data_IF_824370989566
#
_entry.id   IF_824370989566
#
_cell.length_a   1.000
_cell.length_b   1.000
_cell.length_c   1.000
_cell.angle_alpha   90.00
_cell.angle_beta   90.00
_cell.angle_gamma   90.00
#
_symmetry.space_group_name_H-M   'P 1'
#
loop_
_entity.id
_entity.type
_entity.pdbx_description
1 polymer ?
#
# COMPACT_ATOMS: atom_id res chain seq x y z
N UNK A 1 -23.85 -40.87 0.59
CA UNK A 1 -24.15 -39.77 1.68
C UNK A 1 -23.97 -40.36 2.95
N UNK A 2 -22.37 -39.75 3.87
CA UNK A 2 -22.18 -40.13 4.81
C UNK A 2 -22.35 -39.25 5.64
N UNK A 3 -22.98 -38.78 6.06
CA UNK A 3 -23.48 -37.23 7.48
C UNK A 3 -22.94 -37.90 8.58
N UNK A 4 -21.72 -37.24 8.95
CA UNK A 4 -21.42 -37.32 10.40
C UNK A 4 -21.74 -35.81 10.62
N UNK A 5 -23.24 -35.76 11.40
CA UNK A 5 -23.16 -34.29 12.47
C UNK A 5 -23.04 -34.47 13.66
N UNK A 6 -21.60 -34.35 14.63
CA UNK A 6 -21.74 -34.36 15.47
C UNK A 6 -20.25 -33.68 15.97
N UNK A 7 -21.11 -32.49 16.70
CA UNK A 7 -19.91 -31.53 17.12
C UNK A 7 -18.84 -32.44 18.32
N UNK A 8 -18.12 -33.00 17.82
CA UNK A 8 -17.38 -33.98 18.94
C UNK A 8 -15.64 -33.08 18.42
N UNK A 9 -14.96 -32.50 19.84
CA UNK A 9 -13.70 -31.92 19.68
C UNK A 9 -13.31 -33.53 19.84
N UNK A 10 -12.57 -33.74 18.37
CA UNK A 10 -11.39 -34.71 18.04
C UNK A 10 -10.58 -34.70 18.50
N UNK A 11 -9.82 -34.89 19.99
CA UNK A 11 -8.77 -35.36 20.21
C UNK A 11 -7.84 -36.83 19.77
N UNK A 12 -6.98 -36.65 18.75
CA UNK A 12 -6.71 -37.84 18.16
C UNK A 12 -5.18 -37.65 17.71
N UNK A 13 -4.29 -38.38 18.21
CA UNK A 13 -3.05 -38.45 17.84
C UNK A 13 -2.41 -38.78 16.58
N UNK A 14 -3.59 -38.93 15.70
CA UNK A 14 -2.97 -39.09 14.35
C UNK A 14 -4.19 -39.28 13.61
N UNK A 15 -4.53 -38.24 12.50
CA UNK A 15 -5.60 -38.63 11.63
C UNK A 15 -5.38 -38.47 10.48
N UNK A 16 -5.60 -40.00 9.96
CA UNK A 16 -5.03 -39.63 8.57
C UNK A 16 -6.60 -40.37 8.04
N UNK A 17 -6.57 -39.40 7.11
CA UNK A 17 -7.70 -39.46 6.38
C UNK A 17 -7.79 -39.68 4.18
N UNK A 18 -7.52 -40.27 3.96
CA UNK A 18 -7.69 -41.07 2.40
C UNK A 18 -9.12 -41.43 1.97
N UNK A 19 -9.92 -40.12 1.37
CA UNK A 19 -11.29 -41.01 0.78
C UNK A 19 -11.38 -40.08 -1.00
N UNK A 20 -12.30 -40.44 -1.37
CA UNK A 20 -12.62 -40.08 -2.62
C UNK A 20 -14.17 -39.39 -3.04
N UNK A 21 -14.60 -39.41 -2.11
CA UNK A 21 -16.26 -38.98 -1.53
C UNK A 21 -16.34 -37.15 -1.85
N UNK A 22 -17.27 -36.91 -3.37
CA UNK A 22 -17.21 -35.77 -3.34
C UNK A 22 -18.02 -34.65 -3.33
N UNK A 23 -18.26 -34.95 -1.39
CA UNK A 23 -18.55 -33.81 -0.98
C UNK A 23 -17.97 -34.06 0.33
N UNK A 24 -17.40 -33.06 1.51
CA UNK A 24 -16.94 -33.09 2.56
C UNK A 24 -17.48 -31.79 3.35
N UNK A 25 -18.76 -32.29 3.84
CA UNK A 25 -19.24 -30.93 4.88
C UNK A 25 -18.53 -31.32 5.90
N UNK A 26 -16.95 -31.12 6.10
CA UNK A 26 -16.77 -31.87 7.82
C UNK A 26 -16.96 -30.32 8.34
N UNK A 27 -17.95 -29.89 9.24
CA UNK A 27 -17.13 -28.87 10.10
C UNK A 27 -16.96 -29.49 11.34
N UNK A 28 -15.00 -29.81 11.17
CA UNK A 28 -14.28 -30.64 12.00
C UNK A 28 -13.62 -29.28 12.77
N UNK A 29 -13.72 -29.01 13.90
CA UNK A 29 -12.74 -28.33 14.41
C UNK A 29 -11.55 -29.15 14.85
N UNK A 30 -10.31 -29.23 14.37
CA UNK A 30 -9.05 -29.86 14.74
C UNK A 30 -8.72 -29.07 15.66
N UNK A 31 -8.04 -30.08 17.10
CA UNK A 31 -7.46 -29.20 18.43
C UNK A 31 -6.63 -30.02 18.89
N UNK A 32 -5.05 -30.33 18.32
CA UNK A 32 -4.24 -31.18 19.17
C UNK A 32 -2.58 -30.37 18.67
N UNK A 33 -1.54 -31.19 18.97
CA UNK A 33 -0.27 -30.85 19.09
C UNK A 33 0.69 -31.93 17.83
N UNK A 34 -0.43 -32.50 17.32
CA UNK A 34 0.51 -33.51 16.51
C UNK A 34 0.18 -32.81 14.79
N UNK A 35 0.97 -33.13 13.94
CA UNK A 35 0.55 -32.72 12.21
C UNK A 35 -0.35 -33.44 11.51
N UNK A 36 -1.56 -32.58 11.28
CA UNK A 36 -2.48 -33.00 10.24
C UNK A 36 -2.16 -32.78 8.71
N UNK A 37 -1.84 -33.99 8.51
CA UNK A 37 -1.64 -34.32 6.90
C UNK A 37 -3.04 -34.75 6.15
N UNK A 38 -3.75 -33.69 5.33
CA UNK A 38 -4.38 -34.09 4.61
C UNK A 38 -4.04 -34.35 3.16
N UNK A 39 -4.37 -35.45 2.75
CA UNK A 39 -4.25 -36.12 1.22
C UNK A 39 -5.37 -36.69 0.63
N UNK A 40 -6.02 -36.19 -0.44
CA UNK A 40 -7.17 -36.70 -1.18
C UNK A 40 -7.22 -36.03 -2.22
N UNK A 41 -7.94 -36.88 -3.08
CA UNK A 41 -8.85 -36.57 -4.46
C UNK A 41 -10.02 -36.39 -4.46
N UNK A 42 -10.00 -34.58 -4.54
CA UNK A 42 -11.08 -33.94 -4.74
C UNK A 42 -11.43 -34.00 -5.98
N UNK A 43 -13.11 -34.38 -6.14
CA UNK A 43 -13.57 -34.13 -7.44
C UNK A 43 -13.81 -32.44 -7.80
N UNK A 44 -13.59 -31.93 -8.87
CA UNK A 44 -14.10 -30.26 -9.50
C UNK A 44 -14.85 -29.74 -8.67
N UNK A 45 -15.55 -29.75 -7.44
CA UNK A 45 -16.62 -29.14 -6.75
C UNK A 45 -16.16 -29.49 -5.32
N UNK A 46 -15.63 -29.93 -4.54
CA UNK A 46 -15.43 -30.44 -3.38
C UNK A 46 -15.20 -29.05 -3.05
N UNK A 47 -15.89 -28.13 -1.64
CA UNK A 47 -16.12 -27.33 -1.01
C UNK A 47 -15.26 -27.79 0.70
N UNK A 48 -14.16 -26.92 1.17
CA UNK A 48 -13.47 -27.80 2.18
C UNK A 48 -13.97 -26.72 2.89
N UNK A 49 -14.37 -26.49 4.67
CA UNK A 49 -14.32 -25.95 5.57
C UNK A 49 -13.57 -26.28 6.85
N UNK A 50 -12.23 -26.12 7.00
CA UNK A 50 -11.35 -26.60 8.22
C UNK A 50 -11.77 -25.10 9.03
N UNK A 51 -11.54 -25.41 10.44
CA UNK A 51 -11.18 -24.59 11.40
C UNK A 51 -9.86 -25.33 12.29
N UNK A 52 -8.70 -24.89 12.47
CA UNK A 52 -7.43 -25.70 12.53
C UNK A 52 -6.82 -24.84 13.59
N UNK A 53 -6.81 -25.74 14.84
CA UNK A 53 -5.92 -25.09 15.58
C UNK A 53 -5.12 -26.09 16.41
N UNK A 54 -3.96 -25.91 16.39
CA UNK A 54 -2.46 -26.54 16.71
C UNK A 54 -1.61 -26.21 15.45
N UNK A 55 -0.50 -27.15 16.06
CA UNK A 55 0.55 -27.18 14.72
C UNK A 55 0.87 -27.37 13.48
N UNK A 56 1.72 -27.00 12.78
CA UNK A 56 1.82 -27.28 11.55
C UNK A 56 1.10 -28.10 10.38
N UNK A 57 -0.19 -27.95 9.63
CA UNK A 57 -1.03 -28.43 9.16
C UNK A 57 -0.36 -28.84 7.36
N UNK A 58 -0.31 -29.84 6.87
CA UNK A 58 -0.03 -29.75 5.47
C UNK A 58 -1.74 -29.75 4.52
N UNK A 59 -1.29 -29.48 3.43
CA UNK A 59 -2.97 -29.74 2.89
C UNK A 59 -1.98 -30.15 0.81
N UNK A 60 -2.42 -31.23 0.72
CA UNK A 60 -2.14 -31.66 -1.05
C UNK A 60 -2.90 -32.53 -1.15
N UNK A 61 -3.59 -31.79 -2.52
CA UNK A 61 -4.17 -32.40 -3.37
C UNK A 61 -4.33 -31.60 -4.78
N UNK A 62 -4.76 -32.42 -5.99
CA UNK A 62 -4.82 -31.93 -7.08
C UNK A 62 -5.69 -31.27 -7.45
N UNK A 63 -6.91 -30.85 -6.70
CA UNK A 63 -7.80 -29.90 -6.81
C UNK A 63 -8.39 -29.64 -5.95
N UNK A 64 -8.43 -27.82 -5.44
CA UNK A 64 -8.84 -27.84 -3.72
C UNK A 64 -9.39 -26.10 -4.07
N UNK A 65 -10.68 -26.56 -3.13
CA UNK A 65 -11.79 -25.32 -3.26
C UNK A 65 -11.36 -24.58 -1.68
N UNK A 66 -11.09 -23.63 -0.98
CA UNK A 66 -11.15 -23.60 0.19
C UNK A 66 -12.02 -22.33 0.85
N UNK A 67 -13.26 -22.70 1.06
CA UNK A 67 -14.46 -21.65 2.13
C UNK A 67 -13.76 -21.65 3.21
N UNK A 68 -14.71 -20.69 4.09
CA UNK A 68 -14.85 -20.74 5.02
C UNK A 68 -13.20 -21.10 6.24
N UNK A 69 -12.24 -20.75 5.94
CA UNK A 69 -10.52 -21.38 6.84
C UNK A 69 -10.09 -20.67 7.60
N UNK A 70 -10.55 -20.53 8.46
CA UNK A 70 -9.68 -20.34 10.18
C UNK A 70 -8.35 -21.11 10.45
N UNK A 71 -7.62 -20.09 10.23
CA UNK A 71 -6.18 -21.11 10.63
C UNK A 71 -5.85 -19.95 11.74
N UNK A 72 -5.37 -20.98 13.27
CA UNK A 72 -4.59 -19.80 14.16
C UNK A 72 -3.63 -20.75 14.53
N UNK A 73 -2.23 -20.52 13.97
CA UNK A 73 -1.80 -22.15 14.14
C UNK A 73 -0.68 -21.29 15.40
N UNK A 74 -0.55 -22.01 16.71
CA UNK A 74 -0.09 -22.08 18.14
C UNK A 74 1.56 -22.14 17.92
N UNK A 75 2.00 -23.23 17.27
CA UNK A 75 3.06 -23.16 16.72
C UNK A 75 3.46 -23.33 15.19
N UNK A 76 4.66 -23.39 14.17
CA UNK A 76 4.87 -24.36 13.02
C UNK A 76 4.52 -23.48 11.67
N UNK A 77 4.99 -23.88 10.75
CA UNK A 77 4.52 -23.07 9.51
C UNK A 77 3.07 -24.34 8.79
N UNK A 78 2.49 -23.59 8.01
CA UNK A 78 1.00 -23.98 7.22
C UNK A 78 1.99 -23.62 5.60
N UNK A 79 1.72 -25.18 5.10
CA UNK A 79 1.96 -25.20 4.09
C UNK A 79 0.71 -25.91 2.83
N UNK A 80 0.04 -24.76 1.61
CA UNK A 80 -0.49 -25.51 0.80
C UNK A 80 0.14 -25.85 -0.43
N UNK A 81 0.07 -26.93 -0.75
CA UNK A 81 0.88 -27.58 -1.87
C UNK A 81 -0.20 -28.60 -2.79
N UNK A 82 0.02 -28.69 -4.53
CA UNK A 82 -0.86 -29.20 -5.12
C UNK A 82 -0.56 -28.81 -6.72
N UNK A 83 -1.78 -30.00 -7.48
CA UNK A 83 -0.82 -30.18 -8.74
C UNK A 83 -1.96 -29.41 -9.53
N UNK A 84 -2.70 -28.99 -9.52
CA UNK A 84 -3.63 -27.78 -10.54
C UNK A 84 -4.59 -26.62 -9.52
N UNK A 85 -4.96 -25.65 -10.48
CA UNK A 85 -5.64 -24.24 -9.50
C UNK A 85 -5.81 -24.38 -7.96
N UNK A 86 -5.83 -23.77 -7.10
CA UNK A 86 -6.51 -23.72 -5.90
C UNK A 86 -6.75 -22.42 -6.01
N UNK A 87 -8.54 -22.62 -5.53
CA UNK A 87 -9.17 -21.59 -5.52
C UNK A 87 -9.90 -20.98 -3.87
N UNK A 88 -9.30 -19.83 -3.35
CA UNK A 88 -9.49 -19.45 -1.73
C UNK A 88 -10.47 -18.45 -1.76
N UNK A 89 -11.55 -18.57 -1.09
CA UNK A 89 -12.68 -17.86 -0.86
C UNK A 89 -12.42 -17.60 0.41
N UNK A 90 -12.64 -15.93 0.83
CA UNK A 90 -12.50 -15.46 2.70
C UNK A 90 -13.62 -15.90 3.36
N UNK A 91 -13.53 -15.78 4.70
CA UNK A 91 -14.11 -15.74 5.84
C UNK A 91 -14.45 -14.65 6.37
N UNK A 92 -15.17 -14.70 7.25
CA UNK A 92 -16.32 -13.74 7.83
C UNK A 92 -15.72 -13.57 9.62
N UNK A 93 -14.94 -13.16 10.13
CA UNK A 93 -15.25 -12.98 11.60
C UNK A 93 -15.21 -11.64 12.13
N UNK A 94 -16.59 -11.21 12.76
CA UNK A 94 -16.67 -10.29 13.55
C UNK A 94 -17.70 -9.32 11.79
N UNK A 95 -17.54 -7.89 12.09
CA UNK A 95 -16.98 -7.67 10.71
C UNK A 95 -15.74 -7.57 9.08
N UNK A 96 -15.32 -8.79 9.52
CA UNK A 96 -14.12 -8.62 8.61
C UNK A 96 -13.61 -10.07 8.24
N UNK A 97 -13.38 -9.90 6.75
CA UNK A 97 -13.73 -11.05 5.79
C UNK A 97 -11.97 -11.06 5.23
N UNK A 98 -11.49 -12.20 6.40
CA UNK A 98 -10.36 -12.60 6.19
C UNK A 98 -10.02 -13.67 5.17
N UNK A 99 -8.81 -13.82 4.32
CA UNK A 99 -8.29 -14.63 3.38
C UNK A 99 -6.99 -15.34 4.63
N UNK A 100 -6.07 -15.09 5.26
CA UNK A 100 -5.58 -15.79 5.88
C UNK A 100 -5.59 -15.08 7.35
N UNK A 101 -5.11 -15.86 8.37
CA UNK A 101 -4.89 -15.47 9.53
C UNK A 101 -3.44 -15.76 10.36
N UNK A 102 -2.28 -14.98 9.88
CA UNK A 102 -1.09 -15.61 11.41
C UNK A 102 -0.76 -14.70 12.04
N UNK A 103 -0.66 -15.47 13.23
CA UNK A 103 -0.61 -14.71 14.40
C UNK A 103 0.82 -15.14 14.90
N UNK A 104 1.71 -15.78 13.94
CA UNK A 104 3.29 -16.44 14.70
C UNK A 104 4.14 -16.21 13.86
N UNK A 105 5.17 -16.34 14.59
CA UNK A 105 6.96 -16.10 13.35
C UNK A 105 7.02 -17.04 12.44
N UNK A 106 5.96 -17.71 11.91
CA UNK A 106 6.44 -18.99 10.84
C UNK A 106 5.93 -18.35 9.77
N UNK A 107 6.21 -19.00 8.63
CA UNK A 107 6.33 -18.97 7.24
C UNK A 107 5.09 -19.67 6.95
N UNK A 108 4.21 -19.43 6.38
CA UNK A 108 3.07 -19.98 5.68
C UNK A 108 3.37 -20.13 3.89
N UNK A 109 3.27 -20.85 3.59
CA UNK A 109 3.62 -21.04 1.62
C UNK A 109 2.50 -21.99 1.18
N UNK A 110 2.39 -21.03 -0.40
CA UNK A 110 1.13 -21.46 -1.10
C UNK A 110 1.94 -21.63 -2.52
N UNK A 111 1.67 -23.05 -2.98
CA UNK A 111 3.32 -23.54 -3.58
C UNK A 111 1.99 -24.52 -4.75
N UNK A 112 1.32 -24.15 -5.91
CA UNK A 112 0.65 -24.75 -6.62
C UNK A 112 1.67 -24.78 -7.48
N UNK A 113 1.07 -25.88 -8.70
CA UNK A 113 1.62 -25.76 -9.97
C UNK A 113 0.42 -24.99 -10.84
N UNK A 114 -0.67 -24.76 -10.29
CA UNK A 114 -2.00 -24.17 -11.00
C UNK A 114 -1.73 -22.62 -10.10
N UNK A 115 -2.32 -22.23 -11.01
CA UNK A 115 -2.68 -20.33 -10.22
C UNK A 115 -3.42 -20.99 -9.09
N UNK A 116 -3.06 -19.62 -7.80
CA UNK A 116 -4.21 -19.61 -6.81
C UNK A 116 -4.74 -18.49 -7.09
N UNK A 117 -6.00 -18.77 -6.64
CA UNK A 117 -7.32 -17.89 -7.23
C UNK A 117 -7.96 -17.12 -6.48
N UNK A 118 -7.74 -16.10 -5.94
CA UNK A 118 -8.81 -15.18 -4.32
C UNK A 118 -10.03 -14.76 -5.07
N UNK A 119 -11.43 -15.33 -4.24
CA UNK A 119 -12.54 -14.78 -4.20
C UNK A 119 -13.12 -13.90 -3.32
N UNK A 120 -13.81 -12.82 -3.16
CA UNK A 120 -14.19 -11.87 -1.88
C UNK A 120 -14.12 -10.57 -2.65
N UNK A 121 -15.25 -9.62 -1.61
CA UNK A 121 -15.20 -7.92 -1.99
C UNK A 121 -14.21 -7.50 -1.74
N UNK A 122 -13.55 -7.98 0.02
CA UNK A 122 -12.42 -7.66 0.39
C UNK A 122 -12.12 -8.84 0.72
N UNK A 123 -10.77 -8.93 1.00
CA UNK A 123 -9.73 -10.02 2.18
C UNK A 123 -9.10 -9.29 2.77
N UNK A 124 -8.53 -9.42 3.82
CA UNK A 124 -7.46 -9.20 4.84
C UNK A 124 -6.73 -10.57 4.90
N UNK A 125 -5.13 -10.01 5.15
CA UNK A 125 -4.54 -11.15 5.50
C UNK A 125 -3.52 -10.60 6.22
N UNK A 126 -3.71 -11.29 7.19
CA UNK A 126 -2.88 -11.00 8.37
C UNK A 126 -1.52 -11.69 8.74
N UNK A 127 -0.40 -11.11 9.02
CA UNK A 127 1.13 -11.67 8.99
C UNK A 127 1.74 -11.12 10.10
N UNK A 128 1.75 -12.21 11.27
CA UNK A 128 1.77 -11.67 12.78
C UNK A 128 3.58 -11.36 12.78
N UNK A 129 4.27 -12.18 13.00
CA UNK A 129 5.80 -11.71 12.73
C UNK A 129 6.28 -12.51 11.80
N UNK A 130 5.96 -13.63 11.26
CA UNK A 130 5.98 -14.55 10.34
C UNK A 130 6.43 -14.36 8.83
N UNK A 131 6.31 -14.75 7.54
CA UNK A 131 5.95 -14.57 6.62
C UNK A 131 4.49 -15.07 5.92
N UNK A 132 3.87 -14.86 5.02
CA UNK A 132 3.31 -15.32 3.84
C UNK A 132 4.50 -15.26 2.51
N UNK A 133 4.29 -16.58 2.08
CA UNK A 133 4.89 -16.82 0.74
C UNK A 133 4.07 -17.42 -0.26
N UNK A 134 4.10 -16.67 -1.39
CA UNK A 134 3.18 -17.12 -2.32
C UNK A 134 4.00 -18.22 -3.61
N UNK A 135 4.70 -18.93 -3.34
CA UNK A 135 5.07 -19.04 -4.40
C UNK A 135 5.06 -19.55 -6.37
N UNK A 136 3.19 -19.97 -6.29
CA UNK A 136 2.58 -20.24 -7.76
C UNK A 136 1.96 -18.76 -7.83
N UNK A 137 1.83 -18.94 -9.48
CA UNK A 137 1.07 -17.34 -9.95
C UNK A 137 0.04 -17.52 -9.07
N UNK A 138 -0.82 -16.17 -8.47
CA UNK A 138 -1.93 -15.48 -7.59
C UNK A 138 -2.98 -14.87 -8.94
N UNK A 139 -3.97 -15.02 -8.76
CA UNK A 139 -4.91 -14.46 -9.40
C UNK A 139 -5.88 -13.90 -8.30
N UNK A 140 -6.30 -12.75 -8.42
CA UNK A 140 -6.89 -11.47 -7.71
C UNK A 140 -7.92 -11.09 -8.20
N UNK A 141 -7.98 -11.54 -9.52
CA UNK A 141 -9.04 -10.28 -10.35
C UNK A 141 -10.54 -10.14 -10.15
N UNK A 142 -10.72 -10.82 -9.19
CA UNK A 142 -12.13 -11.51 -8.73
C UNK A 142 -12.22 -10.45 -7.40
N UNK A 143 -11.23 -10.11 -6.57
CA UNK A 143 -11.25 -8.98 -5.70
C UNK A 143 -10.75 -7.93 -5.53
N UNK A 144 -11.94 -7.13 -4.84
CA UNK A 144 -11.90 -5.37 -4.58
C UNK A 144 -10.59 -4.72 -4.46
N UNK A 145 -10.37 -5.44 -3.27
CA UNK A 145 -9.37 -4.93 -2.27
C UNK A 145 -8.52 -6.01 -1.22
N UNK A 146 -7.46 -5.72 -1.35
CA UNK A 146 -6.41 -6.55 0.07
C UNK A 146 -6.26 -5.45 0.72
N UNK A 147 -6.08 -6.34 2.31
CA UNK A 147 -5.53 -5.45 3.37
C UNK A 147 -4.34 -6.69 4.03
N UNK A 148 -3.30 -6.47 4.31
CA UNK A 148 -2.26 -6.72 4.51
C UNK A 148 -2.08 -5.86 6.09
N UNK A 149 -2.59 -7.05 6.86
CA UNK A 149 -2.16 -6.69 8.64
C UNK A 149 -0.68 -7.56 9.02
N UNK A 150 -0.30 -6.97 10.26
CA UNK A 150 0.45 -7.53 10.94
C UNK A 150 2.08 -7.10 11.20
N UNK A 151 3.38 -7.64 11.41
CA UNK A 151 4.76 -7.45 11.11
C UNK A 151 5.17 -7.84 10.21
N UNK A 152 4.90 -9.04 9.74
CA UNK A 152 5.76 -9.83 9.34
C UNK A 152 6.38 -9.57 7.70
N UNK A 153 6.60 -10.98 6.80
CA UNK A 153 6.44 -10.44 5.68
C UNK A 153 5.83 -11.07 4.49
N UNK A 154 5.98 -10.54 3.29
CA UNK A 154 4.86 -10.83 2.04
C UNK A 154 5.83 -11.12 1.20
N UNK A 155 5.91 -12.34 0.68
CA UNK A 155 6.46 -12.54 -0.79
C UNK A 155 5.58 -13.37 -2.06
N UNK A 156 5.45 -12.33 -2.65
CA UNK A 156 5.18 -13.26 -3.93
C UNK A 156 6.41 -13.49 -5.20
N UNK A 157 6.71 -15.00 -5.13
CA UNK A 157 7.30 -15.46 -6.56
C UNK A 157 6.71 -15.38 -7.59
N UNK A 158 6.21 -16.38 -7.65
CA UNK A 158 5.24 -15.96 -8.93
C UNK A 158 4.28 -15.24 -9.19
N UNK A 159 3.71 -15.07 -10.50
CA UNK A 159 3.28 -13.86 -11.09
C UNK A 159 1.86 -13.85 -10.39
N UNK A 160 1.48 -12.30 -10.54
CA UNK A 160 0.65 -11.39 -9.70
C UNK A 160 -0.37 -10.99 -10.61
N UNK A 161 -1.23 -11.57 -11.41
CA UNK A 161 -2.68 -11.14 -11.78
C UNK A 161 -3.54 -10.46 -10.76
N UNK A 162 -3.30 -9.35 -10.70
CA UNK A 162 -4.78 -8.20 -9.81
C UNK A 162 -5.15 -6.66 -10.22
N UNK A 163 -5.65 -7.43 -11.68
CA UNK A 163 -6.60 -6.39 -12.56
C UNK A 163 -7.68 -5.84 -11.45
N UNK A 164 -7.74 -4.66 -11.05
CA UNK A 164 -8.40 -3.45 -10.66
C UNK A 164 -8.71 -3.72 -8.87
N UNK A 165 -7.19 -4.17 -8.34
CA UNK A 165 -7.45 -4.65 -7.06
C UNK A 165 -6.61 -3.55 -5.89
N UNK A 166 -7.64 -2.72 -5.11
CA UNK A 166 -6.61 -1.87 -4.19
C UNK A 166 -6.07 -3.09 -3.01
N UNK A 167 -4.60 -2.57 -3.20
CA UNK A 167 -3.49 -2.93 -2.39
C UNK A 167 -3.44 -2.04 -1.16
N UNK A 168 -3.47 -2.34 0.23
CA UNK A 168 -3.60 -1.65 1.53
C UNK A 168 -2.79 -2.36 2.23
N UNK A 169 -1.47 -1.72 2.71
CA UNK A 169 -0.90 -2.05 4.21
C UNK A 169 -1.13 -1.61 5.33
N UNK A 170 -1.71 -2.62 6.27
CA UNK A 170 -2.05 -1.20 7.44
C UNK A 170 -1.44 -1.79 8.88
N UNK A 171 -0.24 -1.31 9.14
CA UNK A 171 0.81 -2.17 9.91
C UNK A 171 1.13 -0.73 10.90
N UNK A 172 1.41 -1.00 12.25
CA UNK A 172 2.41 -0.53 13.18
C UNK A 172 3.66 -1.39 12.81
N UNK A 173 4.32 -1.63 12.00
CA UNK A 173 5.76 -2.24 12.23
C UNK A 173 6.15 -2.34 10.37
N UNK A 174 7.69 -2.75 10.34
CA UNK A 174 8.15 -3.06 9.70
C UNK A 174 7.83 -4.11 8.72
N UNK A 175 7.09 -4.03 7.58
CA UNK A 175 6.86 -5.31 6.90
C UNK A 175 8.05 -5.51 5.65
N UNK A 176 8.44 -6.22 5.02
CA UNK A 176 9.10 -6.46 3.61
C UNK A 176 8.38 -6.96 2.93
N UNK A 177 7.79 -6.59 1.90
CA UNK A 177 7.12 -6.64 1.19
C UNK A 177 7.89 -7.29 -1.01
N UNK A 178 7.78 -8.05 -1.12
CA UNK A 178 8.52 -8.60 -2.20
C UNK A 178 7.46 -9.16 -3.07
N UNK A 179 7.13 -7.87 -3.97
CA UNK A 179 5.76 -8.57 -5.05
C UNK A 179 5.88 -7.49 -6.25
N UNK A 180 5.96 -8.70 -7.45
CA UNK A 180 5.72 -8.09 -8.98
C UNK A 180 4.49 -8.26 -9.27
N UNK A 181 4.05 -7.41 -9.62
CA UNK A 181 2.75 -6.96 -9.89
C UNK A 181 2.72 -6.89 -11.39
N UNK A 182 1.79 -7.73 -12.46
CA UNK A 182 1.29 -7.34 -13.81
C UNK A 182 0.76 -6.12 -14.64
N UNK A 183 0.07 -5.41 -13.05
CA UNK A 183 -1.56 -4.29 -12.98
C UNK A 183 -2.13 -4.37 -11.96
N UNK A 184 -1.87 -3.10 -11.40
CA UNK A 184 -2.05 -2.71 -10.00
C UNK A 184 -3.59 -1.67 -10.33
N UNK A 185 -4.40 -1.70 -9.53
CA UNK A 185 -5.44 0.36 -9.56
C UNK A 185 -4.90 1.13 -8.71
N UNK A 186 -4.88 0.80 -7.29
CA UNK A 186 -4.34 1.66 -6.59
C UNK A 186 -3.40 0.52 -4.81
N UNK A 187 -2.58 1.42 -5.55
CA UNK A 187 -1.71 0.77 -4.27
C UNK A 187 -1.69 1.89 -2.48
N UNK A 188 -1.60 1.25 -1.90
CA UNK A 188 -2.11 2.16 -0.44
C UNK A 188 -1.20 1.82 0.60
N UNK A 189 -0.48 2.69 1.33
CA UNK A 189 0.50 2.34 1.82
C UNK A 189 0.12 2.97 3.37
N UNK A 190 -0.34 2.47 4.33
CA UNK A 190 -0.70 3.18 5.38
C UNK A 190 -0.08 2.94 6.77
N UNK A 191 -0.59 3.51 8.25
CA UNK A 191 -0.14 3.48 9.25
C UNK A 191 0.66 3.21 9.80
N UNK A 192 1.60 4.09 9.96
CA UNK A 192 3.06 4.10 10.45
C UNK A 192 3.89 3.14 10.06
N UNK A 193 3.84 2.33 9.06
CA UNK A 193 4.46 1.06 8.33
C UNK A 193 5.80 1.62 7.94
N UNK A 194 6.87 0.90 7.61
CA UNK A 194 7.74 0.89 7.22
C UNK A 194 7.81 -0.23 5.77
N UNK A 195 7.29 0.40 4.26
CA UNK A 195 6.69 -1.03 3.69
C UNK A 195 8.53 -1.01 2.55
N UNK A 196 9.00 -2.11 2.19
CA UNK A 196 10.08 -1.89 1.32
C UNK A 196 9.89 -3.05 -0.02
N UNK A 197 9.69 -2.75 -1.20
CA UNK A 197 9.65 -3.06 -2.46
C UNK A 197 11.33 -3.66 -2.86
N UNK A 198 11.21 -4.94 -2.97
CA UNK A 198 12.88 -5.20 -3.64
C UNK A 198 12.55 -5.71 -4.99
N UNK A 199 13.78 -5.88 -5.71
CA UNK A 199 14.55 -5.80 -7.36
C UNK A 199 14.10 -6.53 -8.44
N UNK A 200 13.00 -7.50 -8.14
CA UNK A 200 12.14 -7.74 -9.31
C UNK A 200 10.68 -7.55 -9.80
N UNK A 201 10.61 -6.52 -9.16
CA UNK A 201 9.30 -6.13 -9.33
C UNK A 201 9.56 -4.79 -10.01
N UNK A 202 8.80 -4.99 -11.25
CA UNK A 202 8.23 -3.87 -12.12
C UNK A 202 6.28 -3.86 -10.99
N UNK A 203 6.41 -2.84 -10.05
CA UNK A 203 5.11 -2.25 -9.77
C UNK A 203 4.36 -1.28 -10.99
N UNK A 204 3.56 -2.11 -11.91
CA UNK A 204 2.96 -1.54 -12.76
C UNK A 204 1.71 -0.85 -12.36
N UNK A 205 1.72 0.39 -11.77
CA UNK A 205 0.40 0.50 -11.28
C UNK A 205 -0.06 1.40 -12.13
N UNK A 206 -1.37 1.13 -12.98
CA UNK A 206 -2.71 1.82 -13.93
C UNK A 206 -3.41 2.82 -13.27
N UNK A 207 -3.14 3.22 -11.74
CA UNK A 207 -3.50 3.95 -11.31
C UNK A 207 -2.81 5.01 -10.07
N UNK A 208 -3.29 5.48 -9.01
CA UNK A 208 -2.68 6.42 -8.31
C UNK A 208 -1.90 5.33 -6.99
N UNK A 209 -0.56 5.78 -6.86
CA UNK A 209 0.08 4.91 -5.71
C UNK A 209 -0.03 6.38 -4.49
N UNK A 210 -0.49 5.62 -3.70
CA UNK A 210 -0.56 6.95 -2.12
C UNK A 210 -0.25 6.41 -0.88
N UNK A 211 0.05 7.16 -0.25
CA UNK A 211 1.43 6.77 0.48
C UNK A 211 0.71 7.59 1.74
N UNK A 212 0.23 7.31 2.94
CA UNK A 212 0.04 7.94 4.28
C UNK A 212 0.24 7.75 5.26
N UNK A 213 0.90 8.52 5.70
CA UNK A 213 1.78 8.46 7.20
C UNK A 213 2.81 7.01 7.12
N UNK A 214 3.63 6.44 5.96
CA UNK A 214 4.14 5.57 6.07
C UNK A 214 5.52 5.69 5.47
N UNK A 215 6.35 4.81 5.82
CA UNK A 215 7.77 4.68 4.91
C UNK A 215 7.68 3.91 3.74
N UNK A 216 7.89 4.07 2.39
CA UNK A 216 7.59 3.43 1.27
C UNK A 216 9.32 3.23 0.86
N UNK A 217 9.92 2.03 0.52
CA UNK A 217 11.26 2.12 -0.19
C UNK A 217 11.19 1.69 -1.81
N UNK A 218 11.23 1.78 -2.85
CA UNK A 218 11.15 1.70 -4.57
C UNK A 218 12.15 1.57 -4.60
N UNK A 219 13.02 0.09 -4.32
CA UNK A 219 14.60 0.29 -4.67
C UNK A 219 14.88 -0.05 -6.04
N UNK A 220 14.04 -0.77 -7.31
CA UNK A 220 13.80 -1.28 -8.54
C UNK A 220 12.80 -0.15 -9.54
N UNK A 221 12.60 -0.56 -10.71
CA UNK A 221 11.96 0.01 -11.80
C UNK A 221 10.34 0.14 -11.48
N UNK A 222 9.88 1.08 -11.06
CA UNK A 222 8.90 1.68 -10.34
C UNK A 222 7.76 1.89 -11.88
N UNK A 223 6.44 1.72 -11.72
CA UNK A 223 5.85 2.11 -12.88
C UNK A 223 4.51 2.46 -12.26
N UNK A 224 4.06 3.96 -12.68
CA UNK A 224 2.91 4.46 -12.01
C UNK A 224 2.17 5.31 -12.85
N UNK A 225 0.31 5.17 -13.30
CA UNK A 225 0.43 6.22 -14.02
C UNK A 225 0.71 7.65 -13.03
N UNK A 226 0.21 7.62 -11.60
CA UNK A 226 0.61 8.93 -10.92
C UNK A 226 1.04 8.45 -9.28
N UNK A 227 2.05 9.25 -8.97
CA UNK A 227 2.53 9.06 -7.80
C UNK A 227 1.75 10.24 -6.86
N UNK A 228 1.22 9.69 -5.59
CA UNK A 228 1.03 10.76 -4.69
C UNK A 228 1.78 10.24 -2.64
N UNK A 229 2.48 11.51 -2.89
CA UNK A 229 3.16 11.27 -1.54
C UNK A 229 2.09 12.25 -0.21
N UNK A 230 1.22 12.22 0.72
CA UNK A 230 0.33 12.34 1.40
C UNK A 230 1.11 12.62 2.99
N UNK A 231 0.18 13.30 3.53
CA UNK A 231 0.62 13.37 4.70
C UNK A 231 1.64 12.59 5.97
N UNK A 232 3.20 13.32 6.02
CA UNK A 232 3.54 12.23 6.66
C UNK A 232 4.61 11.29 6.40
N UNK A 233 4.31 10.60 5.29
CA UNK A 233 4.66 9.93 4.29
C UNK A 233 5.89 9.74 4.01
N UNK A 234 6.94 9.08 3.95
CA UNK A 234 8.38 8.99 3.33
C UNK A 234 8.09 8.22 2.33
N UNK A 235 8.88 8.37 0.63
CA UNK A 235 8.66 7.47 0.03
C UNK A 235 10.38 7.98 -0.64
N UNK A 236 11.10 6.93 -0.18
CA UNK A 236 12.44 6.71 -1.07
C UNK A 236 12.31 5.95 -2.96
N UNK A 237 12.73 6.76 -3.44
CA UNK A 237 12.77 5.88 -4.72
C UNK A 237 14.42 6.08 -5.33
N UNK A 238 14.40 4.53 -5.70
CA UNK A 238 15.58 4.45 -6.15
C UNK A 238 16.20 3.58 -7.12
N UNK A 239 15.40 2.93 -8.10
CA UNK A 239 15.50 2.29 -9.44
C UNK A 239 14.79 3.24 -10.53
N UNK A 240 15.32 3.34 -11.40
CA UNK A 240 14.44 4.42 -12.95
C UNK A 240 12.77 4.09 -13.32
N UNK A 241 12.19 5.09 -12.12
CA UNK A 241 10.99 5.18 -12.45
C UNK A 241 10.26 5.88 -13.61
N UNK A 242 9.38 5.55 -14.38
CA UNK A 242 8.67 5.51 -15.02
C UNK A 242 6.93 5.75 -15.18
N UNK A 243 6.92 7.06 -14.81
CA UNK A 243 5.71 7.56 -14.24
C UNK A 243 4.79 7.81 -15.82
N UNK A 244 3.59 7.39 -16.18
CA UNK A 244 2.89 8.30 -17.33
C UNK A 244 2.48 9.94 -16.56
N UNK A 245 2.37 9.66 -15.62
CA UNK A 245 1.54 11.10 -14.70
C UNK A 245 2.91 11.85 -13.85
N UNK A 246 1.74 12.85 -13.46
CA UNK A 246 2.69 13.62 -12.43
C UNK A 246 2.87 13.55 -11.20
N UNK A 247 3.74 13.91 -10.19
CA UNK A 247 4.11 13.45 -8.87
C UNK A 247 3.34 15.10 -8.01
N UNK A 248 2.49 14.14 -7.30
CA UNK A 248 2.01 15.39 -6.36
C UNK A 248 2.10 15.03 -4.96
N UNK A 249 2.81 15.79 -4.35
CA UNK A 249 3.19 15.77 -3.21
C UNK A 249 2.66 16.62 -1.74
N UNK A 250 1.67 15.69 -1.36
CA UNK A 250 0.98 16.53 0.02
C UNK A 250 1.24 16.38 1.14
N UNK A 251 2.21 16.96 1.13
CA UNK A 251 2.56 17.31 2.63
C UNK A 251 3.31 15.83 3.35
N UNK A 252 3.89 15.20 2.38
CA UNK A 252 4.69 14.25 2.95
C UNK A 252 6.40 14.45 2.02
N UNK A 253 6.61 13.34 2.49
CA UNK A 253 8.28 13.77 1.89
C UNK A 253 8.56 12.98 0.97
N UNK A 254 9.11 12.98 -0.43
CA UNK A 254 9.83 12.35 -1.61
C UNK A 254 11.62 12.15 -1.65
N UNK A 255 12.03 10.72 -1.50
CA UNK A 255 13.58 11.10 -1.09
C UNK A 255 14.09 9.99 -2.59
N UNK A 256 15.06 11.06 -2.83
CA UNK A 256 16.05 10.19 -4.12
C UNK A 256 16.76 9.31 -3.44
N UNK A 257 17.19 8.20 -3.85
CA UNK A 257 18.36 7.19 -4.02
C UNK A 257 19.53 6.90 -5.24
N UNK A 258 19.02 7.70 -6.24
CA UNK A 258 19.88 7.64 -7.15
C UNK A 258 19.59 9.36 -8.29
N UNK A 259 20.25 9.05 -9.14
CA UNK A 259 20.04 10.55 -10.39
C UNK A 259 18.75 9.84 -11.22
N UNK A 260 18.15 10.46 -11.85
CA UNK A 260 17.25 10.74 -12.91
C UNK A 260 16.37 9.65 -12.95
N UNK A 261 15.96 9.49 -11.52
CA UNK A 261 14.88 8.25 -11.17
C UNK A 261 13.57 8.77 -11.28
N UNK A 262 13.22 9.54 -11.44
CA UNK A 262 11.87 10.67 -11.90
C UNK A 262 11.67 11.37 -13.22
N UNK A 263 12.91 11.40 -13.77
CA UNK A 263 12.97 12.22 -14.95
C UNK A 263 11.90 12.20 -15.97
N UNK A 264 11.23 13.83 -16.44
CA UNK A 264 10.44 13.96 -17.29
C UNK A 264 9.04 13.83 -17.05
N UNK A 265 8.79 13.91 -15.68
CA UNK A 265 7.22 14.57 -14.88
C UNK A 265 7.21 16.05 -14.36
N UNK A 266 5.95 16.08 -14.05
CA UNK A 266 5.61 17.40 -13.81
C UNK A 266 5.66 17.06 -11.92
N UNK A 267 6.19 17.72 -11.34
CA UNK A 267 6.12 18.08 -9.66
C UNK A 267 5.17 18.74 -9.25
N UNK A 268 3.87 18.41 -8.85
CA UNK A 268 2.91 19.27 -7.89
C UNK A 268 2.77 19.39 -6.73
N UNK A 269 4.06 20.57 -6.28
CA UNK A 269 4.29 20.92 -5.02
C UNK A 269 2.83 21.37 -4.27
N UNK A 270 1.87 20.50 -3.04
CA UNK A 270 0.86 20.81 -2.71
C UNK A 270 1.45 20.71 -0.85
N UNK A 271 2.45 21.66 -0.52
CA UNK A 271 3.42 20.95 0.81
C UNK A 271 4.24 20.05 0.83
N UNK A 272 5.09 19.66 1.60
CA UNK A 272 6.31 18.24 1.89
C UNK A 272 7.35 19.20 1.52
N UNK A 273 8.29 17.94 1.16
CA UNK A 273 9.60 17.96 1.16
C UNK A 273 10.17 17.20 -0.20
N UNK A 274 10.26 17.65 -1.40
CA UNK A 274 11.45 16.66 -2.27
C UNK A 274 12.41 16.90 -1.53
N UNK A 275 13.60 15.58 -1.25
CA UNK A 275 14.75 15.81 -0.78
C UNK A 275 15.30 14.44 -2.06
N UNK A 276 16.75 15.61 -2.59
CA UNK A 276 16.81 15.23 -3.54
C UNK A 276 18.53 14.40 -3.46
N UNK A 277 18.83 14.22 -1.79
CA UNK A 277 19.59 13.52 -0.93
C UNK A 277 21.34 13.16 -1.29
N UNK A 278 21.42 14.70 -2.41
CA UNK A 278 22.71 14.06 -3.08
C UNK A 278 22.68 14.16 -4.65
N UNK A 279 21.75 13.67 -4.85
CA UNK A 279 21.58 13.38 -6.30
C UNK A 279 21.12 14.58 -7.19
N UNK A 280 20.65 14.19 -8.56
CA UNK A 280 20.59 15.31 -9.50
C UNK A 280 19.03 14.53 -10.12
N UNK A 281 18.56 15.38 -10.98
CA UNK A 281 17.02 15.10 -11.23
C UNK A 281 16.67 16.19 -12.04
N UNK A 282 15.75 16.19 -13.36
CA UNK A 282 15.15 16.24 -14.54
C UNK A 282 13.31 16.12 -14.39
N UNK A 283 12.91 17.04 -14.60
CA UNK A 283 11.41 17.17 -14.42
C UNK A 283 10.96 18.27 -15.63
N UNK A 284 9.32 18.10 -15.69
CA UNK A 284 8.98 18.82 -16.85
C UNK A 284 8.42 19.85 -16.06
N UNK A 285 7.71 20.56 -15.48
CA UNK A 285 7.08 21.85 -14.83
C UNK A 285 6.63 21.20 -13.79
N UNK A 286 7.36 22.60 -12.60
CA UNK A 286 6.72 22.60 -11.28
C UNK A 286 5.45 23.11 -10.93
N UNK A 287 4.57 23.02 -10.27
CA UNK A 287 3.79 23.64 -10.06
C UNK A 287 3.23 23.69 -8.15
N UNK A 288 3.23 24.74 -7.53
CA UNK A 288 3.41 25.23 -6.33
C UNK A 288 1.89 25.26 -5.68
N UNK A 289 1.00 25.05 -5.08
CA UNK A 289 -0.39 25.63 -4.59
C UNK A 289 -0.27 25.53 -2.70
N UNK A 290 0.48 25.29 -2.29
CA UNK A 290 1.23 25.38 -0.74
C UNK A 290 2.88 25.41 -0.60
N UNK A 291 2.73 26.20 0.74
CA UNK A 291 4.18 26.33 1.31
C UNK A 291 4.95 24.78 1.09
N UNK A 292 6.16 24.91 0.60
CA UNK A 292 6.73 23.92 -0.15
C UNK A 292 8.10 23.69 0.18
N UNK A 293 8.78 22.32 -0.21
CA UNK A 293 10.53 22.60 0.35
C UNK A 293 11.18 21.71 -1.01
N UNK A 294 11.94 22.03 -1.51
CA UNK A 294 13.49 21.23 -2.09
C UNK A 294 14.37 21.15 -1.16
N UNK A 295 14.91 20.46 -0.75
CA UNK A 295 15.91 19.97 -0.38
C UNK A 295 16.68 19.34 -1.10
N UNK A 296 18.41 19.73 -0.82
CA UNK A 296 19.51 19.09 -1.79
C UNK A 296 20.11 18.41 -0.93
N UNK A 297 19.89 18.02 0.25
CA UNK A 297 20.63 17.20 1.10
C UNK A 297 21.93 17.89 1.56
N UNK A 298 22.55 16.73 2.65
CA UNK A 298 23.69 16.98 2.95
C UNK A 298 24.51 16.32 2.15
N UNK A 299 25.50 17.26 1.39
CA UNK A 299 26.65 16.38 0.75
C UNK A 299 27.54 17.86 0.00
N UNK A 300 28.49 16.95 -0.65
CA UNK A 300 29.21 18.13 -1.16
C UNK A 300 29.32 18.42 -2.54
N UNK A 301 28.34 19.62 -3.04
CA UNK A 301 28.40 20.21 -4.06
C UNK A 301 28.72 19.62 -5.11
N UNK A 302 27.50 19.33 -6.24
CA UNK A 302 27.29 18.93 -7.94
C UNK A 302 25.79 18.21 -8.41
N UNK A 303 24.91 18.76 -7.48
CA UNK A 303 23.44 18.35 -7.58
C UNK A 303 22.86 19.37 -8.37
N UNK A 304 21.87 18.83 -9.76
CA UNK A 304 21.32 19.58 -10.78
C UNK A 304 19.54 19.31 -10.37
N UNK A 305 18.53 20.25 -9.86
CA UNK A 305 17.48 19.76 -9.98
C UNK A 305 16.97 20.89 -11.15
N UNK A 306 16.64 20.29 -12.02
CA UNK A 306 16.43 21.18 -13.56
C UNK A 306 14.50 21.15 -13.89
N UNK A 307 13.55 22.30 -14.10
CA UNK A 307 12.75 21.87 -14.50
C UNK A 307 12.42 23.02 -15.86
N UNK A 308 11.93 22.22 -17.06
CA UNK A 308 11.39 22.32 -17.95
C UNK A 308 10.40 23.49 -17.83
N UNK A 309 9.83 23.77 -16.92
CA UNK A 309 8.69 24.76 -16.97
C UNK A 309 8.23 25.27 -16.21
N UNK A 310 7.36 26.11 -15.69
CA UNK A 310 6.67 26.43 -14.68
C UNK A 310 5.34 26.20 -14.84
N UNK A 311 4.68 25.04 -14.51
CA UNK A 311 3.24 25.24 -14.22
C UNK A 311 1.98 26.18 -13.44
N UNK A 312 1.54 25.60 -12.45
CA UNK A 312 0.54 26.65 -11.49
C UNK A 312 0.87 27.34 -10.06
N UNK A 313 1.61 28.09 -9.98
CA UNK A 313 1.80 28.85 -8.88
C UNK A 313 0.88 29.70 -7.82
N UNK A 314 0.18 29.28 -7.30
CA UNK A 314 -0.87 30.08 -6.32
C UNK A 314 -0.51 31.14 -5.52
N UNK A 315 -0.78 32.53 -5.52
CA UNK A 315 -0.29 33.50 -5.43
C UNK A 315 -0.02 33.41 -3.68
N UNK A 316 0.74 33.85 -3.22
CA UNK A 316 1.73 33.99 -1.73
C UNK A 316 2.04 32.89 -1.16
N UNK A 317 2.35 32.13 -1.91
CA UNK A 317 2.93 30.24 -1.78
C UNK A 317 4.06 30.41 -2.10
N UNK A 318 5.27 29.74 -1.33
CA UNK A 318 6.68 29.90 -1.46
C UNK A 318 7.01 28.31 -1.56
N UNK A 319 8.04 28.35 -2.32
CA UNK A 319 8.69 27.03 -2.83
C UNK A 319 9.96 27.79 -1.74
N UNK A 320 10.72 27.06 -1.17
CA UNK A 320 11.95 27.31 0.14
C UNK A 320 12.88 25.70 -0.97
N UNK A 321 14.13 26.36 -1.05
CA UNK A 321 15.46 25.46 -1.39
C UNK A 321 15.73 25.57 -0.82
N UNK A 322 16.18 24.13 0.30
CA UNK A 322 17.09 23.98 1.16
C UNK A 322 18.74 23.41 0.97
N UNK A 323 19.34 23.35 1.74
CA UNK A 323 20.78 22.77 2.04
C UNK A 323 21.44 22.66 0.49
N UNK A 324 21.19 23.99 -0.18
CA UNK A 324 22.00 24.62 -1.16
C UNK A 324 23.71 24.59 -1.26
N UNK A 325 24.10 24.39 -2.08
CA UNK A 325 25.96 24.41 -1.78
C UNK A 325 26.63 24.92 -2.78
N UNK A 326 27.63 25.02 -2.59
CA UNK A 326 28.66 25.31 -3.93
C UNK A 326 28.54 24.12 -5.18
N UNK A 327 28.45 24.37 -6.42
CA UNK A 327 28.87 23.26 -7.12
C UNK A 327 27.30 22.80 -7.37
N UNK A 328 26.28 22.88 -6.41
CA UNK A 328 24.67 22.72 -7.15
C UNK A 328 24.46 23.70 -7.99
N UNK A 329 22.76 23.26 -8.80
CA UNK A 329 22.25 23.66 -9.59
C UNK A 329 20.78 23.55 -9.47
N UNK A 330 19.61 25.33 -9.02
CA UNK A 330 18.33 24.63 -9.39
C UNK A 330 17.86 25.53 -10.69
N UNK A 331 17.59 25.24 -11.73
CA UNK A 331 16.59 25.78 -12.64
C UNK A 331 15.37 25.57 -13.35
N UNK A 332 14.35 26.75 -12.81
CA UNK A 332 13.08 26.44 -13.08
C UNK A 332 12.90 27.65 -15.13
N UNK A 333 12.91 26.58 -16.01
CA UNK A 333 12.70 27.31 -17.18
C UNK A 333 11.49 28.01 -17.38
N UNK A 334 11.07 28.82 -18.40
CA UNK A 334 9.67 30.03 -18.79
C UNK A 334 9.06 30.58 -17.45
N UNK A 335 9.50 30.82 -16.09
CA UNK A 335 9.03 31.20 -15.06
C UNK A 335 8.80 32.88 -15.15
N UNK A 336 7.53 33.13 -15.20
CA UNK A 336 7.28 34.35 -14.77
C UNK A 336 7.82 35.29 -13.52
N UNK A 337 8.21 36.50 -14.11
CA UNK A 337 8.54 37.16 -12.49
C UNK A 337 7.91 37.02 -11.10
N UNK A 338 6.50 37.61 -11.48
CA UNK A 338 5.65 36.87 -10.28
C UNK A 338 5.76 35.45 -9.63
N UNK A 339 5.77 34.46 -10.34
CA UNK A 339 6.41 33.01 -9.79
C UNK A 339 7.53 33.17 -9.48
N UNK A 340 8.97 33.61 -10.23
CA UNK A 340 10.04 33.79 -9.62
C UNK A 340 10.28 33.98 -8.35
N UNK A 341 9.18 35.51 -7.82
CA UNK A 341 9.50 35.94 -6.32
C UNK A 341 8.90 35.04 -5.43
N UNK A 342 8.08 33.98 -5.80
CA UNK A 342 8.26 32.76 -5.10
C UNK A 342 8.49 31.60 -4.27
N UNK A 343 10.19 31.83 -4.76
CA UNK A 343 11.23 30.60 -5.07
C UNK A 343 11.90 31.41 -4.00
N UNK A 344 12.63 30.65 -3.14
CA UNK A 344 13.25 30.91 -1.53
C UNK A 344 14.50 30.40 -1.81
N UNK A 345 15.64 30.79 -1.43
CA UNK A 345 16.84 29.90 -1.00
C UNK A 345 17.39 30.10 0.31
N UNK A 346 17.71 28.71 0.78
CA UNK A 346 18.78 28.61 2.17
C UNK A 346 19.71 27.85 1.92
N UNK A 347 20.73 27.91 2.69
CA UNK A 347 22.18 27.36 2.28
C UNK A 347 22.91 28.30 2.94
N UNK A 348 24.26 27.37 3.95
CA UNK A 348 25.18 27.35 4.70
C UNK A 348 26.30 28.44 3.78
N UNK A 349 26.28 29.51 4.52
CA UNK A 349 27.20 30.94 3.62
C UNK A 349 28.68 30.58 4.58
N UNK A 350 28.94 29.68 4.52
CA UNK A 350 29.94 29.49 5.47
C UNK A 350 31.33 29.63 4.81
N UNK A 351 31.51 29.85 3.56
CA UNK A 351 32.73 30.20 2.74
C UNK A 351 32.53 31.19 1.68
N UNK A 352 33.16 32.62 1.48
CA UNK A 352 33.90 33.64 0.77
C UNK A 352 34.46 32.90 -0.32
N UNK A 353 34.32 31.84 -0.78
CA UNK A 353 35.22 30.55 -1.74
C UNK A 353 34.60 30.62 -3.25
N UNK A 354 34.87 31.69 -4.16
CA UNK A 354 35.12 31.10 -5.13
C UNK A 354 33.74 30.26 -5.98
N UNK A 355 33.05 29.20 -5.74
CA UNK A 355 31.81 28.78 -5.59
C UNK A 355 30.64 29.25 -6.52
N UNK A 356 30.78 28.74 -8.24
CA UNK A 356 29.11 29.39 -8.78
C UNK A 356 28.49 28.74 -8.11
N UNK A 357 27.26 29.39 -7.25
CA UNK A 357 26.14 28.97 -7.19
C UNK A 357 25.24 29.19 -8.36
N UNK A 358 24.58 28.59 -9.42
CA UNK A 358 23.68 28.58 -10.20
C UNK A 358 22.18 28.63 -10.50
N UNK A 359 21.66 30.01 -9.83
CA UNK A 359 20.18 29.88 -9.81
C UNK A 359 19.76 30.05 -11.10
N UNK A 360 18.81 29.55 -12.14
CA UNK A 360 18.45 30.15 -13.32
C UNK A 360 16.85 30.22 -13.18
N UNK A 361 16.36 31.33 -12.99
CA UNK A 361 14.71 31.35 -13.17
C UNK A 361 14.59 32.48 -14.51
N UNK A 362 14.23 31.74 -15.33
CA UNK A 362 13.84 31.81 -17.05
C UNK A 362 14.95 32.48 -17.49
N UNK A 363 16.01 31.50 -17.84
CA UNK A 363 17.25 31.28 -18.39
C UNK A 363 17.99 33.26 -17.42
N UNK A 364 17.70 33.85 -16.71
CA UNK A 364 18.79 34.69 -16.26
C UNK A 364 19.36 33.98 -14.77
N UNK A 365 20.19 34.47 -14.68
CA UNK A 365 20.99 34.15 -14.09
C UNK A 365 21.32 34.61 -12.35
N UNK A 366 20.53 34.30 -11.54
CA UNK A 366 20.71 34.74 -9.99
C UNK A 366 21.77 34.99 -9.55
N UNK A 367 22.21 36.33 -8.91
CA UNK A 367 23.42 36.10 -8.29
C UNK A 367 23.19 36.24 -7.09
N UNK A 368 24.33 35.51 -6.17
CA UNK A 368 23.97 35.54 -4.60
C UNK A 368 23.55 36.35 -3.59
N UNK A 369 23.01 38.13 -4.16
CA UNK A 369 23.14 39.26 -3.95
C UNK A 369 21.60 39.38 -4.19
N UNK A 370 21.00 39.52 -4.53
CA UNK A 370 19.15 39.03 -4.84
C UNK A 370 18.65 38.21 -4.30
N UNK A 371 18.63 37.37 -2.91
CA UNK A 371 17.89 36.90 -2.69
C UNK A 371 17.25 37.30 -1.22
N UNK A 372 15.87 37.55 -1.32
CA UNK A 372 15.19 37.70 0.00
C UNK A 372 15.75 36.54 1.03
N UNK A 373 16.82 36.83 2.40
CA UNK A 373 17.60 35.93 3.17
C UNK A 373 16.08 36.21 4.03
N UNK A 374 15.26 34.72 4.19
CA UNK A 374 14.70 34.58 5.05
C UNK A 374 15.32 34.19 6.91
N UNK A 375 15.40 34.91 7.89
CA UNK A 375 15.85 34.50 8.86
C UNK A 375 15.48 33.20 9.45
N UNK A 376 14.69 32.61 8.66
CA UNK A 376 13.83 31.19 9.43
C UNK A 376 13.05 31.02 8.20
N UNK A 377 12.88 29.29 8.00
CA UNK A 377 12.38 29.11 6.81
C UNK A 377 10.99 29.03 7.65
N UNK A 378 10.14 29.76 6.50
CA UNK A 378 8.86 29.47 6.63
C UNK A 378 7.97 28.40 6.52
N UNK A 379 7.70 28.02 7.73
CA UNK A 379 7.55 26.88 7.84
C UNK A 379 6.36 26.00 7.05
N UNK A 380 6.54 24.60 6.98
CA UNK A 380 5.76 23.89 5.71
C UNK A 380 3.93 23.84 6.63
N UNK A 381 3.26 25.09 6.32
CA UNK A 381 2.09 25.07 6.59
C UNK A 381 1.08 24.22 5.91
N UNK A 382 1.29 22.75 6.27
CA UNK A 382 0.77 21.71 6.10
C UNK A 382 -0.66 21.64 7.07
N UNK A 383 -1.75 22.55 6.79
CA UNK A 383 -2.77 22.16 7.47
C UNK A 383 -3.26 20.57 7.55
N UNK A 384 -2.87 19.75 8.62
CA UNK A 384 -3.93 18.66 8.27
C UNK A 384 -5.24 18.57 7.49
N UNK A 385 -5.50 18.22 6.34
CA UNK A 385 -7.16 18.58 6.49
C UNK A 385 -7.46 17.25 7.73
N UNK A 386 -8.21 17.85 8.57
CA UNK A 386 -8.80 17.01 9.65
C UNK A 386 -9.34 15.45 9.44
N UNK A 387 -8.15 14.42 9.23
CA UNK A 387 -8.97 13.31 9.60
C UNK A 387 -10.10 13.45 10.34
N UNK A 388 -11.69 13.27 9.85
CA UNK A 388 -12.73 12.30 10.72
C UNK A 388 -12.39 11.76 11.96
N UNK A 389 -12.25 12.59 12.92
CA UNK A 389 -11.91 11.25 14.15
C UNK A 389 -12.66 9.90 13.95
N UNK A 390 -12.21 9.25 14.44
CA UNK A 390 -12.75 7.59 14.59
C UNK A 390 -14.49 8.13 15.22
N UNK A 391 -14.91 8.91 16.20
CA UNK A 391 -16.24 9.67 16.85
C UNK A 391 -16.66 10.14 15.59
N UNK A 392 -16.51 10.60 14.57
CA UNK A 392 -17.08 10.92 13.44
C UNK A 392 -17.87 9.78 12.59
N UNK A 393 -16.91 8.48 12.31
CA UNK A 393 -17.29 7.82 11.17
C UNK A 393 -18.27 6.63 12.20
N UNK A 394 -18.19 6.67 13.47
CA UNK A 394 -19.35 6.18 14.71
C UNK A 394 -20.24 6.78 14.83
N UNK A 395 -20.43 8.01 14.65
CA UNK A 395 -21.91 8.95 14.87
C UNK A 395 -22.75 8.87 13.30
N UNK A 396 -22.11 8.53 11.88
CA UNK A 396 -22.12 8.89 10.81
C UNK A 396 -22.94 7.23 10.68
N UNK A 397 -22.30 5.84 11.39
CA UNK A 397 -22.96 4.56 11.36
C UNK A 397 -24.12 4.69 12.20
N UNK A 398 -23.82 5.61 13.21
CA UNK A 398 -25.01 5.21 14.50
C UNK A 398 -26.27 6.13 14.09
N UNK A 399 -26.28 7.44 13.25
CA UNK A 399 -27.40 8.10 12.53
C UNK A 399 -27.95 7.14 11.31
N UNK A 400 -27.68 6.14 10.62
CA UNK A 400 -27.61 5.31 9.56
C UNK A 400 -28.54 4.10 10.17
N UNK A 401 -27.77 3.74 11.44
CA UNK A 401 -28.91 2.98 11.66
C UNK A 401 -30.17 3.67 12.44
N UNK A 402 -29.97 4.79 13.14
CA UNK A 402 -31.21 5.22 13.27
C UNK A 402 -32.24 5.89 12.52
N UNK A 403 -31.76 6.20 10.93
CA UNK A 403 -32.98 6.54 10.89
C UNK A 403 -33.19 5.30 9.74
N UNK A 404 -32.57 3.86 9.78
CA UNK A 404 -33.09 2.76 9.65
C UNK A 404 -33.97 2.25 10.54
N UNK A 405 -34.30 2.35 11.83
CA UNK A 405 -34.77 2.33 12.72
C UNK A 405 -35.81 3.03 13.12
N UNK A 406 -35.72 4.58 12.45
CA UNK A 406 -37.19 5.04 12.55
C UNK A 406 -37.98 5.07 11.14
N UNK A 407 -37.40 4.48 9.63
CA UNK A 407 -38.14 4.40 9.21
C UNK A 407 -38.80 3.20 9.03
N UNK A 408 -38.12 1.81 9.25
CA UNK A 408 -39.06 0.59 9.92
C UNK A 408 -40.18 1.05 10.83
N UNK A 409 -40.06 1.54 11.80
CA UNK A 409 -41.04 2.20 12.79
C UNK A 409 -42.54 2.63 11.87
N UNK A 410 -41.85 3.71 10.82
CA UNK A 410 -42.78 4.43 10.53
C UNK A 410 -43.84 3.37 9.38
N UNK A 411 -42.91 2.19 8.51
CA UNK A 411 -43.82 1.73 8.10
C UNK A 411 -44.63 0.79 8.85
N UNK A 412 -44.01 0.25 9.91
CA UNK A 412 -45.51 -0.63 10.86
C UNK A 412 -46.55 0.73 11.35
N UNK A 413 -46.34 1.93 11.61
CA UNK A 413 -47.74 2.62 11.64
C UNK A 413 -48.56 3.17 10.52
N UNK A 414 -48.03 2.68 9.60
CA UNK A 414 -48.67 3.01 8.25
C UNK A 414 -49.86 1.70 8.06
N UNK A 415 -49.26 0.78 8.56
CA UNK A 415 -49.69 -0.56 8.35
C UNK A 415 -50.92 -1.15 9.25
N UNK A 416 -50.42 -0.50 10.50
CA UNK A 416 -51.56 -0.34 11.47
C UNK A 416 -53.02 0.74 11.23
N UNK A 417 -52.64 1.41 10.59
CA UNK A 417 -53.99 2.40 10.07
C UNK A 417 -55.26 1.10 9.81
N UNK A 418 -56.14 1.36 10.48
CA UNK A 418 -57.38 0.74 10.10
C UNK A 418 -57.45 1.35 9.07
N UNK A 419 -58.45 0.74 7.76
CA UNK A 419 -58.95 0.47 6.67
C UNK A 419 -60.46 0.74 7.66
N UNK A 420 -60.64 2.24 7.85
CA UNK A 420 -61.66 2.76 7.92
C UNK A 420 -62.48 3.29 6.98
N UNK A 421 -62.65 2.13 5.64
CA UNK A 421 -63.87 2.60 5.22
C UNK A 421 -64.81 2.42 5.38
N UNK A 422 -65.84 3.75 4.63
CA UNK A 422 -67.27 3.35 4.83
C UNK A 422 -67.97 2.37 4.75
#
# INVERSE_FOLDING_TARGET
MISLIGLSTLHAEDFYWKGTSTNINAASSWVGNNKPDFTGSAAENDVWNFNVTGSSPNISSPNIRLAGFYFQPNSGAFNISGNSPLDVYGFTVGSTTYAIYNNTANTQTFSTNGAVKFHGSALTFETGTGKLLFSASTDFTQVQQMVFTGQGNTEFTGNVNVNSVRWQFSNSGVNDVRVAFNSAEELIIDGGSTTTFHQNTSVNNSGTLVTNFSVAHFNSTFNSNKLTVDYGAKVYIGGNASHNGGIDLKCGTLLLKSSNVIGNHNLNAMGGIFNLQGFSEGLNNLSLSVNSMVDFGSGAGANSLNFQGAGAFASGKMLTVMNWTSGDSFQVLNISNSKAQQVRFYGDYGVQGVGFYQAQLNGNTLTPGNFLYATAPDMINCVPVPVPEPSTYIMGGALMIALTCFEWRRRRAQKSSPNVGA
#
